data_IF_339969259783
#
_entry.id   IF_339969259783
#
_cell.length_a   1.000
_cell.length_b   1.000
_cell.length_c   1.000
_cell.angle_alpha   90.00
_cell.angle_beta   90.00
_cell.angle_gamma   90.00
#
_symmetry.space_group_name_H-M   'P 1'
#
loop_
_entity.id
_entity.type
_entity.pdbx_description
1 polymer ?
#
# COMPACT_ATOMS: atom_id res chain seq x y z
N UNK A 1 21.54 -34.09 -4.95
CA UNK A 1 21.11 -33.95 -6.47
C UNK A 1 20.54 -32.06 -6.25
N UNK A 2 21.09 -31.73 -7.30
CA UNK A 2 21.56 -30.57 -7.14
C UNK A 2 21.30 -30.18 -8.82
N UNK A 3 20.35 -30.03 -9.48
CA UNK A 3 20.56 -29.35 -11.06
C UNK A 3 18.80 -28.46 -11.48
N UNK A 4 19.12 -27.75 -12.48
CA UNK A 4 17.94 -27.19 -12.62
C UNK A 4 17.28 -25.93 -12.48
N UNK A 5 17.38 -24.68 -12.27
CA UNK A 5 16.84 -23.60 -12.77
C UNK A 5 17.84 -22.32 -12.94
N UNK A 6 19.08 -22.30 -13.71
CA UNK A 6 19.86 -21.73 -14.20
C UNK A 6 19.52 -21.31 -16.24
N UNK A 7 18.27 -21.21 -16.05
CA UNK A 7 17.71 -21.30 -17.38
C UNK A 7 16.67 -20.07 -17.43
N UNK A 8 16.88 -18.94 -17.34
CA UNK A 8 16.31 -17.62 -17.88
C UNK A 8 17.13 -16.47 -17.89
N UNK A 9 18.13 -16.65 -18.23
CA UNK A 9 18.61 -15.00 -18.40
C UNK A 9 18.85 -15.11 -19.78
N UNK A 10 18.17 -14.35 -20.67
CA UNK A 10 18.89 -13.98 -21.70
C UNK A 10 17.88 -12.69 -22.41
N UNK A 11 18.39 -12.03 -22.31
CA UNK A 11 18.46 -10.85 -23.21
C UNK A 11 16.34 -10.64 -23.67
N UNK A 12 16.13 -9.04 -23.44
CA UNK A 12 15.41 -8.12 -24.17
C UNK A 12 15.44 -6.96 -23.58
N UNK A 13 16.53 -6.58 -23.62
CA UNK A 13 16.87 -4.87 -23.46
C UNK A 13 16.28 -4.25 -24.87
N UNK A 14 15.03 -3.23 -24.33
CA UNK A 14 14.98 -2.47 -25.15
C UNK A 14 13.20 -2.60 -25.87
N UNK A 15 12.30 -1.75 -24.69
CA UNK A 15 11.44 -1.06 -25.60
C UNK A 15 9.94 -2.27 -25.96
N UNK A 16 8.92 -2.22 -25.09
CA UNK A 16 7.79 -1.44 -25.44
C UNK A 16 6.85 -2.10 -24.18
N UNK A 17 7.40 -3.25 -23.35
CA UNK A 17 6.28 -3.87 -22.22
C UNK A 17 7.11 -5.33 -21.90
N UNK A 18 7.45 -5.31 -20.88
CA UNK A 18 7.94 -6.66 -19.92
C UNK A 18 6.64 -6.73 -19.60
N UNK A 19 6.22 -8.24 -19.56
CA UNK A 19 5.22 -9.27 -18.95
C UNK A 19 6.13 -10.35 -18.96
N UNK A 20 6.09 -10.31 -17.38
CA UNK A 20 6.60 -11.59 -16.34
C UNK A 20 5.73 -12.24 -15.83
N UNK A 21 5.61 -13.51 -15.83
CA UNK A 21 4.68 -14.83 -15.23
C UNK A 21 6.06 -15.54 -14.76
N UNK A 22 5.64 -15.71 -13.39
CA UNK A 22 7.54 -16.70 -12.66
C UNK A 22 6.13 -17.18 -11.73
N UNK A 23 6.21 -19.07 -11.73
CA UNK A 23 5.57 -19.74 -11.16
C UNK A 23 6.94 -20.88 -10.45
N UNK A 24 7.25 -20.04 -9.06
CA UNK A 24 8.58 -20.74 -8.58
C UNK A 24 8.14 -21.17 -7.36
N UNK A 25 8.59 -22.61 -6.67
CA UNK A 25 7.84 -22.99 -5.77
C UNK A 25 8.88 -23.03 -4.63
N UNK A 26 9.87 -22.39 -4.82
CA UNK A 26 10.80 -21.47 -3.82
C UNK A 26 12.01 -20.61 -3.91
N UNK A 27 11.52 -19.58 -3.15
CA UNK A 27 13.20 -18.51 -2.63
C UNK A 27 13.47 -18.03 -3.89
N UNK A 28 12.80 -17.03 -4.64
CA UNK A 28 13.46 -16.32 -5.57
C UNK A 28 13.29 -14.88 -4.83
N UNK A 29 14.71 -13.69 -5.38
CA UNK A 29 14.06 -12.59 -5.38
C UNK A 29 14.33 -12.35 -6.73
N UNK A 30 13.64 -11.44 -6.91
CA UNK A 30 12.70 -10.91 -8.64
C UNK A 30 13.48 -9.63 -8.24
N UNK A 31 13.78 -9.39 -9.50
CA UNK A 31 13.87 -7.37 -9.93
C UNK A 31 13.72 -7.32 -11.22
N UNK A 32 12.90 -6.70 -12.17
CA UNK A 32 12.85 -6.29 -13.50
C UNK A 32 12.66 -4.49 -13.65
N UNK A 33 13.17 -4.55 -14.93
CA UNK A 33 13.38 -2.42 -14.99
C UNK A 33 13.26 -2.84 -16.32
N UNK A 34 12.45 -1.78 -16.54
CA UNK A 34 11.53 -1.17 -17.62
C UNK A 34 10.72 -0.19 -17.98
N UNK A 35 10.13 0.49 -19.18
CA UNK A 35 9.73 1.76 -19.25
C UNK A 35 8.23 1.25 -18.96
N UNK A 36 7.49 0.15 -19.57
CA UNK A 36 6.16 -0.54 -19.12
C UNK A 36 6.49 -1.88 -18.42
N UNK A 37 5.79 -2.18 -17.06
CA UNK A 37 6.33 -3.92 -17.03
C UNK A 37 4.84 -3.83 -16.69
N UNK A 38 4.45 -5.29 -16.69
CA UNK A 38 3.22 -6.04 -16.12
C UNK A 38 4.04 -7.20 -15.38
N UNK A 39 4.18 -7.55 -14.21
CA UNK A 39 4.54 -8.41 -13.49
C UNK A 39 3.78 -9.49 -12.72
N UNK A 40 3.90 -10.80 -12.54
CA UNK A 40 2.74 -11.00 -12.08
C UNK A 40 3.29 -13.06 -11.65
N UNK A 41 3.95 -12.98 -10.13
CA UNK A 41 4.71 -14.29 -9.88
C UNK A 41 3.85 -14.78 -8.71
N UNK A 42 4.16 -16.23 -8.37
CA UNK A 42 3.91 -17.00 -7.60
C UNK A 42 5.08 -18.20 -6.92
N UNK A 43 4.39 -17.81 -5.55
CA UNK A 43 5.76 -18.67 -4.86
C UNK A 43 5.31 -18.88 -3.79
N UNK A 44 6.31 -19.88 -2.83
CA UNK A 44 5.86 -19.69 -1.14
C UNK A 44 6.35 -18.45 -0.63
N UNK A 45 7.64 -18.38 -1.24
CA UNK A 45 8.22 -17.25 -0.36
C UNK A 45 8.90 -16.35 -1.17
N UNK A 46 8.42 -14.79 -1.26
CA UNK A 46 9.38 -13.82 -2.36
C UNK A 46 9.79 -12.70 -2.09
N UNK A 47 10.45 -12.38 -2.77
CA UNK A 47 10.78 -11.04 -2.45
C UNK A 47 11.31 -10.34 -3.98
N UNK A 48 10.02 -9.32 -4.52
CA UNK A 48 10.18 -8.54 -5.71
C UNK A 48 10.41 -7.33 -5.44
N UNK A 49 11.15 -6.50 -6.45
CA UNK A 49 11.58 -5.26 -6.20
C UNK A 49 11.78 -4.95 -7.70
N UNK A 50 10.85 -4.18 -7.97
CA UNK A 50 10.90 -3.50 -9.13
C UNK A 50 10.76 -2.04 -9.83
N UNK A 51 11.12 -1.66 -11.11
CA UNK A 51 11.21 -0.45 -11.01
C UNK A 51 10.93 0.23 -12.56
N UNK A 52 9.94 1.14 -12.78
CA UNK A 52 9.45 1.45 -13.76
C UNK A 52 8.62 2.28 -14.29
N UNK A 53 8.65 3.53 -15.61
CA UNK A 53 7.67 4.65 -15.71
C UNK A 53 6.56 4.22 -15.29
N UNK A 54 5.95 3.12 -16.25
CA UNK A 54 4.54 2.80 -15.64
C UNK A 54 4.30 1.16 -15.57
N UNK A 55 3.79 0.34 -13.80
CA UNK A 55 4.14 -1.01 -13.48
C UNK A 55 2.52 -1.35 -13.66
N UNK A 56 2.46 -2.30 -13.72
CA UNK A 56 1.14 -3.31 -12.86
C UNK A 56 1.67 -4.48 -12.41
N UNK A 57 1.83 -4.36 -10.90
CA UNK A 57 2.27 -6.07 -10.35
C UNK A 57 0.69 -7.02 -9.83
N UNK A 58 1.02 -8.17 -10.03
CA UNK A 58 0.30 -9.00 -9.32
C UNK A 58 0.92 -10.08 -8.96
N UNK A 59 1.00 -10.02 -7.55
CA UNK A 59 1.48 -11.10 -6.73
C UNK A 59 0.97 -12.03 -5.85
N UNK A 60 1.21 -13.18 -5.69
CA UNK A 60 0.46 -14.11 -4.64
C UNK A 60 1.99 -14.93 -3.74
N UNK A 61 2.23 -14.89 -2.34
CA UNK A 61 2.80 -15.56 -1.57
C UNK A 61 2.17 -15.97 -0.62
N UNK A 62 2.94 -17.13 0.16
CA UNK A 62 2.47 -17.73 1.67
C UNK A 62 3.48 -16.27 2.46
N UNK A 63 4.54 -16.14 2.02
CA UNK A 63 5.27 -15.18 2.30
C UNK A 63 5.88 -13.91 1.67
N UNK A 64 5.27 -12.97 1.62
CA UNK A 64 6.00 -11.90 0.51
C UNK A 64 7.08 -10.57 0.92
N UNK A 65 7.70 -10.42 -0.03
CA UNK A 65 8.35 -8.96 0.58
C UNK A 65 8.69 -8.23 -0.68
N UNK A 66 7.82 -6.96 -1.30
CA UNK A 66 7.20 -6.41 -2.28
C UNK A 66 8.53 -4.51 -1.84
N UNK A 67 8.77 -4.41 -2.87
CA UNK A 67 9.66 -2.90 -2.73
C UNK A 67 9.95 -2.48 -4.80
N UNK A 68 8.52 -1.48 -5.03
CA UNK A 68 8.55 -1.54 -5.57
C UNK A 68 8.30 0.11 -6.64
N UNK A 69 9.13 0.54 -7.66
CA UNK A 69 9.24 2.17 -7.57
C UNK A 69 8.64 2.45 -9.03
N UNK A 70 8.13 3.66 -9.22
CA UNK A 70 7.08 4.01 -10.97
C UNK A 70 7.01 5.15 -10.71
N UNK A 71 6.63 5.71 -11.82
CA UNK A 71 6.01 6.82 -11.90
C UNK A 71 4.27 6.93 -11.76
N UNK A 72 4.22 5.49 -12.31
CA UNK A 72 2.51 5.32 -12.65
C UNK A 72 2.55 4.07 -11.89
N UNK A 73 1.88 3.71 -11.18
CA UNK A 73 2.16 2.03 -10.26
C UNK A 73 0.81 1.44 -10.09
N UNK A 74 -0.01 0.70 -10.15
CA UNK A 74 -0.96 -0.49 -10.32
C UNK A 74 -0.32 -1.87 -9.25
N UNK A 75 -0.77 -2.01 -7.78
CA UNK A 75 -0.60 -3.37 -7.08
C UNK A 75 -1.35 -3.87 -6.86
N UNK A 76 -1.36 -5.18 -6.91
CA UNK A 76 -2.48 -6.29 -6.12
C UNK A 76 -1.89 -7.31 -5.57
N UNK A 77 -1.42 -7.33 -4.11
CA UNK A 77 -0.98 -8.24 -3.62
C UNK A 77 -1.42 -9.23 -3.15
N UNK A 78 -1.43 -10.80 -2.97
CA UNK A 78 -1.43 -11.16 -1.92
C UNK A 78 -0.65 -12.27 -1.04
N UNK A 79 -0.69 -12.00 -0.16
CA UNK A 79 0.01 -13.15 0.32
C UNK A 79 -0.86 -13.69 2.35
N UNK A 80 0.10 -14.64 2.79
CA UNK A 80 -0.36 -15.36 3.84
C UNK A 80 0.43 -13.92 4.79
N UNK A 81 1.70 -13.76 4.98
CA UNK A 81 2.67 -12.79 5.49
C UNK A 81 2.90 -11.80 4.40
N UNK A 82 2.71 -10.40 4.33
CA UNK A 82 2.98 -9.33 3.71
C UNK A 82 3.85 -8.43 4.32
N UNK A 83 5.27 -7.88 3.45
CA UNK A 83 5.36 -6.57 3.59
C UNK A 83 5.98 -5.96 2.49
N UNK A 84 4.91 -4.50 2.35
CA UNK A 84 5.07 -3.75 1.32
C UNK A 84 5.87 -2.26 1.48
N UNK A 85 6.45 -2.29 0.29
CA UNK A 85 7.18 -0.87 0.52
C UNK A 85 7.02 -0.03 -0.99
N UNK A 86 6.30 0.88 -1.30
CA UNK A 86 5.80 0.59 -2.89
C UNK A 86 6.08 2.77 -2.71
N UNK A 87 6.32 3.36 -4.05
CA UNK A 87 7.06 4.39 -4.10
C UNK A 87 6.30 5.00 -5.68
N UNK A 88 5.16 5.58 -5.45
CA UNK A 88 4.99 6.71 -7.30
C UNK A 88 4.61 8.07 -6.99
N UNK A 89 4.50 8.33 -8.00
CA UNK A 89 3.60 9.86 -9.03
C UNK A 89 2.43 9.25 -8.53
N UNK A 90 2.01 8.33 -8.98
CA UNK A 90 0.58 8.11 -8.97
C UNK A 90 0.25 6.75 -8.86
N UNK A 91 -0.02 6.00 -7.27
CA UNK A 91 -0.28 4.68 -7.17
C UNK A 91 -2.03 4.23 -7.38
N UNK A 92 -2.08 2.76 -7.19
CA UNK A 92 -3.37 2.52 -6.72
C UNK A 92 -2.90 1.05 -6.08
N UNK A 93 -3.03 0.78 -4.83
CA UNK A 93 -2.79 -0.60 -4.70
C UNK A 93 -4.21 -1.22 -3.56
N UNK A 94 -3.92 -2.26 -3.80
CA UNK A 94 -5.05 -3.45 -3.50
C UNK A 94 -4.14 -4.41 -3.10
N UNK A 95 -4.27 -4.56 -1.15
CA UNK A 95 -2.95 -5.60 -0.99
C UNK A 95 -4.29 -6.58 0.51
N UNK A 96 -3.89 -7.63 0.04
CA UNK A 96 -4.55 -8.78 1.20
C UNK A 96 -3.66 -9.52 1.60
N UNK A 97 -3.67 -9.51 2.90
CA UNK A 97 -3.00 -10.49 3.39
C UNK A 97 -3.52 -11.21 4.97
N UNK A 98 -3.03 -11.96 5.75
CA UNK A 98 -3.52 -12.13 6.99
C UNK A 98 -2.78 -11.39 7.84
N UNK A 99 -1.62 -11.24 7.87
CA UNK A 99 -0.34 -10.64 8.69
C UNK A 99 0.04 -9.56 7.91
N UNK A 100 -0.22 -7.78 7.43
CA UNK A 100 0.48 -6.83 6.74
C UNK A 100 1.19 -6.04 7.34
N UNK A 101 2.13 -5.22 6.46
CA UNK A 101 2.51 -3.79 7.03
C UNK A 101 3.12 -3.54 5.49
N UNK A 102 2.30 -2.18 5.50
CA UNK A 102 2.50 -1.67 4.29
C UNK A 102 2.83 0.12 4.92
N UNK A 103 4.05 0.47 3.73
CA UNK A 103 4.60 1.63 3.77
C UNK A 103 4.75 2.13 2.19
N UNK A 104 3.45 3.16 1.90
CA UNK A 104 3.53 3.55 0.78
C UNK A 104 3.56 4.85 0.77
N UNK A 105 4.26 5.63 -0.57
CA UNK A 105 4.74 6.96 -0.97
C UNK A 105 4.14 7.41 -1.66
N UNK A 106 3.21 8.33 -2.32
CA UNK A 106 3.20 8.81 -3.51
C UNK A 106 2.64 10.32 -3.84
N UNK A 107 2.18 10.94 -5.23
CA UNK A 107 2.09 12.54 -5.24
C UNK A 107 0.46 11.98 -4.82
N UNK A 108 -0.19 11.21 -5.58
CA UNK A 108 -1.95 11.20 -5.85
C UNK A 108 -1.81 8.96 -5.45
N UNK A 109 -2.72 8.93 -4.54
CA UNK A 109 -2.35 7.71 -3.66
C UNK A 109 -3.90 6.91 -3.42
N UNK A 110 -3.81 6.18 -4.05
CA UNK A 110 -5.38 4.93 -3.47
C UNK A 110 -4.91 3.95 -3.20
N UNK A 111 -5.20 3.26 -1.96
CA UNK A 111 -5.37 2.37 -0.97
C UNK A 111 -6.59 1.71 -0.47
N UNK A 112 -6.46 -0.19 -0.85
CA UNK A 112 -7.27 -0.62 -0.46
C UNK A 112 -7.03 -1.85 0.27
N UNK A 113 -6.82 -1.90 1.58
CA UNK A 113 -5.95 -2.93 2.15
C UNK A 113 -7.11 -3.76 2.91
N UNK A 114 -6.55 -4.96 3.02
CA UNK A 114 -7.10 -6.17 4.04
C UNK A 114 -6.53 -6.84 4.82
N UNK A 115 -6.50 -7.13 5.62
CA UNK A 115 -5.75 -8.21 6.49
C UNK A 115 -6.42 -8.40 8.18
N UNK A 116 -6.15 -9.65 9.05
CA UNK A 116 -6.19 -9.47 9.98
C UNK A 116 -6.01 -9.04 11.43
N UNK A 117 -4.52 -8.77 10.94
CA UNK A 117 -3.54 -7.73 11.48
C UNK A 117 -2.96 -6.62 10.49
N UNK A 118 -2.74 -5.80 11.12
CA UNK A 118 -2.47 -4.55 9.69
C UNK A 118 -2.13 -3.52 10.31
N UNK A 119 -1.19 -3.09 9.83
CA UNK A 119 -0.35 -1.70 9.92
C UNK A 119 0.67 -1.25 9.09
N UNK A 120 -0.60 -0.04 8.60
CA UNK A 120 0.11 0.94 7.36
C UNK A 120 0.48 2.15 7.32
N UNK A 121 1.38 2.61 6.83
CA UNK A 121 1.79 3.61 7.19
C UNK A 121 2.15 4.70 5.86
N UNK A 122 1.23 5.47 5.17
CA UNK A 122 1.33 6.15 4.04
C UNK A 122 1.62 7.78 3.74
N UNK A 123 1.86 7.84 2.70
CA UNK A 123 2.52 9.61 2.74
C UNK A 123 2.00 9.65 1.38
N UNK A 124 1.05 10.85 1.35
CA UNK A 124 0.69 11.46 -0.06
C UNK A 124 0.43 12.74 -0.20
N UNK A 125 0.47 13.37 -1.41
CA UNK A 125 -0.17 15.06 -1.28
C UNK A 125 -1.58 14.82 -1.14
N UNK A 126 -2.32 13.82 -2.11
CA UNK A 126 -3.84 13.63 -2.39
C UNK A 126 -3.86 12.06 -2.23
N UNK A 127 -4.35 11.67 -0.88
CA UNK A 127 -4.70 10.21 -0.70
C UNK A 127 -6.01 9.67 -0.38
N UNK A 128 -6.37 9.00 -0.69
CA UNK A 128 -7.56 8.00 -0.54
C UNK A 128 -7.21 6.85 0.17
N UNK A 129 -7.90 6.34 1.26
CA UNK A 129 -7.50 4.73 1.99
C UNK A 129 -8.85 4.18 2.45
N UNK A 130 -8.87 3.09 2.18
CA UNK A 130 -9.80 2.22 2.57
C UNK A 130 -9.17 0.91 3.10
N UNK A 131 -9.21 0.71 3.88
CA UNK A 131 -8.52 -0.21 5.15
C UNK A 131 -9.60 -1.16 6.03
N UNK A 132 -9.34 -2.60 5.94
CA UNK A 132 -10.31 -3.68 6.55
C UNK A 132 -8.93 -4.39 7.67
N UNK A 133 -9.67 -4.18 8.60
CA UNK A 133 -8.45 -5.33 9.67
C UNK A 133 -9.00 -5.98 10.68
N UNK A 134 -9.02 -6.76 11.06
CA UNK A 134 -9.25 -7.15 12.79
C UNK A 134 -8.77 -6.72 13.93
N UNK A 135 -6.99 -6.34 13.81
CA UNK A 135 -6.73 -5.62 14.49
C UNK A 135 -5.96 -4.57 13.02
N UNK A 136 -5.91 -3.31 14.12
CA UNK A 136 -5.12 -2.46 12.59
C UNK A 136 -4.18 -1.10 13.98
N UNK A 137 -2.96 -0.79 12.90
CA UNK A 137 -2.83 0.35 13.24
C UNK A 137 -2.20 1.10 12.22
N UNK A 138 -2.64 2.55 11.60
CA UNK A 138 -3.18 3.01 10.68
C UNK A 138 -1.95 4.49 10.95
N UNK A 139 -0.96 5.15 10.33
CA UNK A 139 -0.18 6.63 10.52
C UNK A 139 0.04 7.09 8.90
N UNK A 140 -1.04 7.68 8.95
CA UNK A 140 -1.16 8.40 7.54
C UNK A 140 -0.71 9.58 7.25
N UNK A 141 -0.10 10.45 6.39
CA UNK A 141 0.49 11.73 6.14
C UNK A 141 -0.39 12.17 5.02
N UNK A 142 -1.32 13.39 4.77
CA UNK A 142 -1.30 14.03 3.42
C UNK A 142 -1.68 15.51 2.99
N UNK A 143 -2.00 15.99 2.35
CA UNK A 143 -2.28 17.70 2.26
C UNK A 143 -3.76 17.24 2.32
N UNK A 144 -4.13 16.66 1.37
CA UNK A 144 -6.17 16.45 1.29
C UNK A 144 -5.76 14.91 1.41
N UNK A 145 -6.95 14.22 2.19
CA UNK A 145 -6.96 12.95 2.65
C UNK A 145 -8.17 12.60 2.59
N UNK A 146 -8.82 11.43 2.04
CA UNK A 146 -10.48 10.73 2.27
C UNK A 146 -9.81 9.01 3.10
N UNK A 147 -10.25 8.68 4.18
CA UNK A 147 -9.79 7.60 5.22
C UNK A 147 -10.95 7.09 5.70
N UNK A 148 -11.29 5.31 4.99
CA UNK A 148 -12.64 4.91 5.62
C UNK A 148 -11.83 3.43 5.63
N UNK A 149 -11.46 3.38 7.42
CA UNK A 149 -11.21 2.28 8.15
C UNK A 149 -12.46 1.73 8.88
N UNK A 150 -11.94 0.47 9.09
CA UNK A 150 -12.78 -0.56 9.34
C UNK A 150 -12.21 -1.13 10.36
N UNK A 151 -11.96 -1.79 11.56
CA UNK A 151 -11.44 -2.65 12.55
C UNK A 151 -11.90 -2.78 13.62
N UNK A 152 -11.90 -3.88 14.16
CA UNK A 152 -12.45 -4.37 15.69
C UNK A 152 -11.69 -3.76 16.80
N UNK A 153 -10.75 -3.70 16.64
CA UNK A 153 -9.46 -2.68 17.49
C UNK A 153 -8.63 -2.06 16.28
N UNK A 154 -8.53 -1.09 16.58
CA UNK A 154 -8.17 0.28 16.55
C UNK A 154 -6.81 1.28 16.38
N UNK A 155 -6.23 1.60 15.92
CA UNK A 155 -5.03 2.91 16.72
C UNK A 155 -4.56 3.25 15.44
N UNK A 156 -5.39 4.82 15.44
CA UNK A 156 -5.30 5.92 13.80
C UNK A 156 -4.39 7.44 14.34
N UNK A 157 -3.72 7.19 13.33
CA UNK A 157 -2.72 8.84 14.17
C UNK A 157 -2.49 9.12 12.24
N UNK A 158 -3.47 10.02 12.30
CA UNK A 158 -3.66 10.98 10.68
C UNK A 158 -3.53 12.17 11.06
N UNK A 159 -2.45 12.47 9.60
CA UNK A 159 -2.17 13.75 9.84
C UNK A 159 -1.97 14.71 8.36
N UNK A 160 -3.79 15.34 8.25
CA UNK A 160 -3.96 16.37 7.19
C UNK A 160 -4.22 17.56 7.20
N UNK A 161 -3.86 18.36 6.00
CA UNK A 161 -4.25 19.66 5.93
C UNK A 161 -6.16 19.68 5.89
N UNK A 162 -6.41 18.82 5.15
CA UNK A 162 -8.29 18.51 4.81
C UNK A 162 -7.95 17.44 4.59
N UNK A 163 -9.08 17.12 5.85
CA UNK A 163 -9.52 15.59 5.87
C UNK A 163 -10.56 15.37 6.05
N UNK A 164 -11.10 14.09 5.12
CA UNK A 164 -12.46 13.30 5.47
C UNK A 164 -12.44 12.03 6.51
N UNK A 165 -13.21 11.67 7.13
CA UNK A 165 -13.13 10.49 7.86
C UNK A 165 -14.32 9.56 8.16
N UNK A 166 -14.42 8.39 7.92
CA UNK A 166 -15.51 7.51 8.25
C UNK A 166 -14.74 6.05 8.52
N UNK A 167 -14.41 5.91 10.13
CA UNK A 167 -14.16 4.99 10.69
C UNK A 167 -15.22 4.23 11.46
N UNK A 168 -15.06 2.60 10.94
CA UNK A 168 -16.58 2.34 11.24
C UNK A 168 -15.98 1.40 13.06
N UNK A 169 -15.34 2.17 13.75
CA UNK A 169 -14.18 1.17 14.71
C UNK A 169 -14.94 1.47 16.31
N UNK A 170 -14.80 0.83 17.14
CA UNK A 170 -14.78 0.88 18.91
C UNK A 170 -13.65 1.99 19.11
N UNK A 171 -13.65 3.17 18.29
CA UNK A 171 -12.06 3.81 18.94
C UNK A 171 -11.61 3.66 20.44
N UNK A 172 -10.31 2.99 20.06
CA UNK A 172 -9.67 3.19 21.95
C UNK A 172 -8.25 4.51 21.32
N UNK A 173 -8.35 5.57 21.21
CA UNK A 173 -7.33 6.27 20.94
C UNK A 173 -7.27 7.35 20.06
N UNK A 174 -6.78 8.74 20.71
CA UNK A 174 -6.50 9.90 19.91
C UNK A 174 -7.52 10.49 18.72
N UNK A 175 -8.69 9.91 18.14
CA UNK A 175 -9.69 10.76 17.63
C UNK A 175 -10.78 11.98 18.08
N UNK A 176 -10.51 11.58 19.46
CA UNK A 176 -11.29 12.00 20.42
C UNK A 176 -10.55 13.66 20.37
N UNK A 177 -9.31 13.82 20.06
CA UNK A 177 -8.34 14.88 19.87
C UNK A 177 -8.84 16.32 19.20
N UNK A 178 -8.92 15.60 17.93
CA UNK A 178 -9.13 15.76 16.46
C UNK A 178 -10.11 16.29 16.79
N UNK A 179 -11.51 15.83 16.41
CA UNK A 179 -13.25 16.44 16.55
C UNK A 179 -13.45 17.42 17.88
N UNK A 180 -12.82 17.65 18.85
CA UNK A 180 -13.00 18.25 19.58
C UNK A 180 -12.42 19.98 19.10
N UNK A 181 -10.58 19.34 18.67
CA UNK A 181 -9.97 20.75 17.57
C UNK A 181 -11.05 21.34 16.71
N UNK A 182 -11.96 20.86 15.90
CA UNK A 182 -12.42 21.27 14.97
C UNK A 182 -13.28 21.93 15.23
N UNK A 183 -14.27 21.32 16.18
CA UNK A 183 -15.77 21.73 16.59
C UNK A 183 -15.14 22.98 17.61
N UNK A 184 -13.99 23.31 18.24
CA UNK A 184 -13.50 24.71 18.77
C UNK A 184 -13.29 25.36 18.27
N UNK A 185 -12.65 25.54 17.21
CA UNK A 185 -12.29 26.15 16.14
C UNK A 185 -13.59 26.97 15.17
N UNK A 186 -14.07 25.89 14.90
CA UNK A 186 -15.76 26.41 14.32
C UNK A 186 -16.34 27.01 15.31
N UNK A 187 -17.19 26.33 16.49
CA UNK A 187 -17.56 27.52 17.42
C UNK A 187 -17.13 28.91 17.27
N UNK A 188 -15.79 29.51 18.07
CA UNK A 188 -15.05 30.33 18.17
C UNK A 188 -15.30 31.51 16.70
N UNK A 189 -15.10 30.85 15.56
CA UNK A 189 -15.05 32.08 14.30
C UNK A 189 -17.10 32.51 14.41
N UNK A 190 -17.73 31.75 14.90
CA UNK A 190 -19.44 31.74 14.57
C UNK A 190 -19.45 32.74 15.82
N UNK A 191 -19.20 32.72 16.67
CA UNK A 191 -19.30 33.55 17.90
C UNK A 191 -18.61 34.90 17.85
N UNK A 192 -17.61 35.09 16.77
CA UNK A 192 -17.24 36.48 16.65
C UNK A 192 -17.98 37.04 15.02
N UNK A 193 -18.68 36.50 14.84
CA UNK A 193 -19.65 37.25 12.95
C UNK A 193 -20.75 37.17 13.49
N UNK A 194 -21.27 37.84 15.14
CA UNK A 194 -22.62 37.83 15.05
C UNK A 194 -22.59 38.97 16.19
#
# INVERSE_FOLDING_TARGET
MNRSCVSCRRNFFKLLLVVATRLCPHHQPVSDAASNQTVSDAASNQTVSDAASNQTVSDAASNQTVSDAASNQTVSDAASNQTVSDAASNQTVSDAASNQTVSDAASNQTVSDAASNQTVSDAASNQTVSDAASNQTVSDAASNQTVSDAASNQTVSDAASNQTVSDAAKLNGVQAKVKKKCRKQFLHTVTHTS
#
